data_IF_102682156047
#
_entry.id   IF_102682156047
#
_cell.length_a   1.000
_cell.length_b   1.000
_cell.length_c   1.000
_cell.angle_alpha   90.00
_cell.angle_beta   90.00
_cell.angle_gamma   90.00
#
_symmetry.space_group_name_H-M   'P 1'
#
loop_
_entity.id
_entity.type
_entity.pdbx_description
1 polymer ?
#
# COMPACT_ATOMS: atom_id res chain seq x y z
N UNK A 1 28.50 -24.74 -46.56
CA UNK A 1 29.05 -25.54 -46.30
C UNK A 1 27.87 -26.77 -46.12
N UNK A 2 27.90 -28.11 -46.92
CA UNK A 2 27.40 -29.23 -46.56
C UNK A 2 27.93 -30.09 -45.42
N UNK A 3 27.37 -30.94 -44.82
CA UNK A 3 27.87 -32.28 -44.68
C UNK A 3 26.03 -32.98 -44.34
N UNK A 4 25.65 -33.74 -44.56
CA UNK A 4 25.53 -35.57 -45.17
C UNK A 4 25.28 -35.84 -43.53
N UNK A 5 24.44 -36.74 -43.54
CA UNK A 5 24.49 -38.59 -43.81
C UNK A 5 22.65 -38.80 -43.91
N UNK A 6 22.97 -39.34 -45.46
CA UNK A 6 22.22 -40.44 -45.77
C UNK A 6 22.08 -41.73 -45.18
N UNK A 7 21.53 -42.97 -45.32
CA UNK A 7 21.06 -44.42 -45.66
C UNK A 7 20.48 -44.59 -44.05
N UNK A 8 19.51 -45.84 -43.88
CA UNK A 8 19.12 -46.73 -45.52
C UNK A 8 17.98 -47.33 -44.98
N UNK A 9 17.11 -47.89 -45.97
CA UNK A 9 15.99 -49.25 -45.76
C UNK A 9 14.64 -48.85 -45.35
N UNK A 10 14.14 -49.44 -46.64
CA UNK A 10 12.50 -49.65 -46.93
C UNK A 10 12.00 -50.81 -45.63
N UNK A 11 10.38 -50.32 -45.03
CA UNK A 11 9.61 -52.02 -45.46
C UNK A 11 8.05 -51.29 -45.42
N UNK A 12 7.37 -51.31 -46.01
CA UNK A 12 5.99 -51.30 -46.09
C UNK A 12 5.59 -52.40 -45.16
N UNK A 13 4.30 -51.87 -44.30
CA UNK A 13 3.12 -52.64 -44.06
C UNK A 13 2.46 -51.87 -43.30
N UNK A 14 1.20 -51.14 -43.63
CA UNK A 14 -0.28 -51.10 -42.95
C UNK A 14 -0.09 -50.34 -41.69
N UNK A 15 -0.74 -49.00 -41.78
CA UNK A 15 -1.76 -48.17 -40.99
C UNK A 15 -2.73 -46.86 -41.94
N UNK A 16 -3.93 -47.24 -41.60
CA UNK A 16 -4.89 -46.29 -41.95
C UNK A 16 -4.48 -44.85 -41.65
N UNK A 17 -5.26 -43.64 -42.53
CA UNK A 17 -5.10 -42.28 -42.68
C UNK A 17 -6.06 -41.87 -41.37
N UNK A 18 -4.63 -41.92 -40.32
CA UNK A 18 -5.47 -41.30 -39.14
C UNK A 18 -6.01 -40.25 -39.00
N UNK A 19 -6.89 -39.44 -38.80
CA UNK A 19 -8.01 -38.21 -38.98
C UNK A 19 -6.94 -37.18 -38.08
N UNK A 20 -7.32 -35.82 -38.70
CA UNK A 20 -6.26 -34.69 -37.63
C UNK A 20 -6.52 -34.51 -36.76
N UNK A 21 -5.38 -34.37 -36.41
CA UNK A 21 -5.05 -33.48 -34.82
C UNK A 21 -5.96 -32.63 -33.92
N UNK A 22 -7.23 -32.55 -34.64
CA UNK A 22 -8.22 -31.57 -34.22
C UNK A 22 -8.67 -31.51 -32.54
N UNK A 23 -8.74 -33.29 -32.20
CA UNK A 23 -9.20 -34.05 -30.87
C UNK A 23 -8.67 -33.17 -29.62
N UNK A 24 -7.09 -32.92 -29.96
CA UNK A 24 -5.85 -32.44 -28.67
C UNK A 24 -6.15 -30.81 -29.06
N UNK A 25 -6.37 -30.53 -29.70
CA UNK A 25 -6.16 -28.51 -29.55
C UNK A 25 -8.07 -28.48 -29.33
N UNK A 26 -8.91 -29.36 -29.76
CA UNK A 26 -9.71 -28.93 -28.97
C UNK A 26 -10.17 -29.29 -27.55
N UNK A 27 -9.43 -30.20 -26.97
CA UNK A 27 -9.44 -30.42 -25.77
C UNK A 27 -8.51 -29.58 -24.61
N UNK A 28 -7.38 -28.78 -25.29
CA UNK A 28 -6.52 -27.58 -24.64
C UNK A 28 -7.34 -26.52 -24.95
N UNK A 29 -8.13 -26.29 -25.29
CA UNK A 29 -9.01 -24.78 -25.75
C UNK A 29 -10.07 -25.16 -24.60
N UNK A 30 -10.59 -26.19 -24.63
CA UNK A 30 -11.64 -26.59 -23.59
C UNK A 30 -10.84 -26.62 -22.15
N UNK A 31 -9.94 -26.87 -21.84
CA UNK A 31 -9.12 -27.44 -20.82
C UNK A 31 -8.95 -25.73 -20.01
N UNK A 32 -8.49 -25.16 -21.35
CA UNK A 32 -7.92 -23.13 -20.99
C UNK A 32 -9.21 -22.53 -20.50
N UNK A 33 -10.32 -22.79 -21.62
CA UNK A 33 -11.47 -22.42 -21.37
C UNK A 33 -12.29 -22.50 -19.73
N UNK A 34 -12.30 -23.73 -20.05
CA UNK A 34 -12.34 -23.85 -18.28
C UNK A 34 -11.88 -23.56 -17.06
N UNK A 35 -10.33 -23.14 -17.01
CA UNK A 35 -10.03 -22.73 -15.91
C UNK A 35 -10.15 -21.31 -15.92
N UNK A 36 -10.17 -20.53 -17.59
CA UNK A 36 -10.62 -18.83 -16.92
C UNK A 36 -11.94 -19.09 -16.41
N UNK A 37 -12.94 -20.17 -16.45
CA UNK A 37 -14.44 -19.56 -16.28
C UNK A 37 -14.18 -19.87 -14.47
N UNK A 38 -13.43 -20.91 -14.57
CA UNK A 38 -13.74 -21.55 -12.83
C UNK A 38 -12.45 -20.20 -12.49
N UNK A 39 -11.70 -19.47 -12.72
CA UNK A 39 -11.09 -18.35 -12.07
C UNK A 39 -11.52 -17.00 -12.07
N UNK A 40 -12.60 -17.03 -13.21
CA UNK A 40 -13.40 -16.12 -13.57
C UNK A 40 -14.81 -16.23 -12.10
N UNK A 41 -15.13 -17.34 -11.91
CA UNK A 41 -16.07 -17.78 -11.17
C UNK A 41 -15.85 -17.38 -9.78
N UNK A 42 -14.64 -18.11 -9.29
CA UNK A 42 -13.74 -17.90 -8.16
C UNK A 42 -13.61 -16.33 -7.77
N UNK A 43 -13.16 -15.40 -8.54
CA UNK A 43 -12.91 -13.89 -8.65
C UNK A 43 -14.06 -13.22 -8.19
N UNK A 44 -14.99 -13.85 -9.09
CA UNK A 44 -16.10 -12.97 -8.88
C UNK A 44 -17.55 -13.25 -7.43
N UNK A 45 -16.97 -14.52 -7.05
CA UNK A 45 -17.54 -15.44 -5.68
C UNK A 45 -16.57 -14.93 -4.18
N UNK A 46 -14.98 -14.43 -4.43
CA UNK A 46 -14.62 -14.21 -3.16
C UNK A 46 -14.98 -12.52 -3.75
N UNK A 47 -14.86 -11.38 -4.71
CA UNK A 47 -15.07 -10.11 -4.57
C UNK A 47 -16.80 -9.83 -4.39
N UNK A 48 -17.97 -11.29 -4.28
CA UNK A 48 -19.25 -10.50 -3.54
C UNK A 48 -18.73 -11.37 -2.31
N UNK A 49 -18.32 -12.50 -1.28
CA UNK A 49 -18.28 -12.66 0.01
C UNK A 49 -17.08 -11.38 0.64
N UNK A 50 -16.64 -11.30 -0.04
CA UNK A 50 -15.88 -9.99 0.15
C UNK A 50 -16.31 -8.55 0.45
N UNK A 51 -17.30 -8.00 -0.35
CA UNK A 51 -18.05 -7.26 -0.42
C UNK A 51 -19.57 -7.41 0.86
N UNK A 52 -20.02 -9.09 0.68
CA UNK A 52 -20.70 -9.06 1.56
C UNK A 52 -20.38 -8.99 3.02
N UNK A 53 -18.80 -9.53 3.32
CA UNK A 53 -18.37 -9.69 4.47
C UNK A 53 -17.92 -7.78 5.07
N UNK A 54 -17.67 -7.13 4.00
CA UNK A 54 -17.51 -5.90 3.98
C UNK A 54 -18.61 -5.10 4.56
N UNK A 55 -19.71 -5.08 4.05
CA UNK A 55 -21.49 -4.42 3.77
C UNK A 55 -21.46 -4.88 5.43
N UNK A 56 -21.49 -6.14 5.74
CA UNK A 56 -22.27 -6.84 6.88
C UNK A 56 -21.24 -6.20 7.87
N UNK A 57 -20.16 -6.20 7.94
CA UNK A 57 -19.04 -5.87 8.79
C UNK A 57 -19.24 -4.21 9.09
N UNK A 58 -19.31 -3.19 7.75
CA UNK A 58 -19.15 -1.70 8.27
C UNK A 58 -20.45 -1.53 8.51
N UNK A 59 -21.91 -2.01 8.23
CA UNK A 59 -23.60 -1.74 8.65
C UNK A 59 -23.04 -1.60 10.16
N UNK A 60 -22.66 -2.72 10.95
CA UNK A 60 -22.64 -3.44 12.35
C UNK A 60 -21.81 -2.41 12.76
N UNK A 61 -20.58 -2.03 12.31
CA UNK A 61 -19.50 -1.11 12.81
C UNK A 61 -20.11 0.69 12.89
N UNK A 62 -20.82 0.83 11.82
CA UNK A 62 -21.52 2.36 11.62
C UNK A 62 -22.54 2.07 12.58
N UNK A 63 -23.31 1.28 13.01
CA UNK A 63 -24.51 1.11 13.75
C UNK A 63 -23.81 1.11 15.88
N UNK A 64 -22.45 0.24 15.61
CA UNK A 64 -22.03 0.56 17.05
C UNK A 64 -21.43 1.79 17.45
N UNK A 65 -20.92 2.04 16.48
CA UNK A 65 -19.68 3.30 16.32
C UNK A 65 -21.61 4.16 16.58
N UNK A 66 -22.14 4.53 15.89
CA UNK A 66 -23.22 5.87 16.29
C UNK A 66 -23.95 5.18 17.45
N UNK A 67 -24.14 4.11 18.03
CA UNK A 67 -24.18 3.95 19.33
C UNK A 67 -23.70 4.27 20.58
N UNK A 68 -22.49 3.92 20.21
CA UNK A 68 -20.99 4.40 21.10
C UNK A 68 -21.28 6.19 21.23
N UNK A 69 -21.43 7.05 20.07
CA UNK A 69 -21.05 7.93 20.21
C UNK A 69 -22.14 8.94 21.05
N UNK A 70 -23.50 7.99 20.34
CA UNK A 70 -25.40 9.13 20.79
C UNK A 70 -24.98 8.34 22.80
N UNK A 71 -24.38 7.14 22.99
CA UNK A 71 -24.44 6.92 24.29
C UNK A 71 -23.77 7.70 24.82
N UNK A 72 -22.56 8.29 24.74
CA UNK A 72 -21.64 8.92 25.01
C UNK A 72 -22.15 10.36 24.93
N UNK A 73 -22.41 10.62 23.99
CA UNK A 73 -23.22 12.17 24.04
C UNK A 73 -24.20 12.46 24.89
N UNK A 74 -25.44 11.00 24.69
CA UNK A 74 -26.56 11.60 25.92
C UNK A 74 -25.96 11.35 27.84
N UNK A 75 -25.21 10.45 27.76
CA UNK A 75 -24.61 10.28 29.07
C UNK A 75 -23.81 11.78 29.69
N UNK A 76 -23.23 12.84 28.77
CA UNK A 76 -22.71 13.43 28.56
C UNK A 76 -23.74 14.88 29.36
N UNK A 77 -24.72 15.39 28.27
CA UNK A 77 -26.23 15.39 28.56
C UNK A 77 -26.53 15.23 29.99
N UNK A 78 -26.99 13.57 30.38
CA UNK A 78 -27.36 13.72 31.92
C UNK A 78 -26.76 14.34 32.97
N UNK A 79 -25.55 14.28 32.63
CA UNK A 79 -24.46 14.41 33.89
C UNK A 79 -23.96 16.03 34.34
N UNK A 80 -24.62 16.63 33.67
CA UNK A 80 -24.40 18.13 33.35
C UNK A 80 -24.75 19.18 34.74
N UNK A 81 -25.32 18.37 35.75
CA UNK A 81 -25.55 18.57 37.01
C UNK A 81 -24.51 17.60 37.99
N UNK A 82 -23.52 18.29 37.72
CA UNK A 82 -22.50 17.82 38.58
C UNK A 82 -21.58 16.75 38.67
N UNK A 83 -20.68 16.41 38.50
CA UNK A 83 -19.42 15.88 39.02
C UNK A 83 -17.95 15.94 38.23
N UNK A 84 -16.89 16.20 39.14
CA UNK A 84 -15.78 17.05 39.65
C UNK A 84 -15.02 16.41 39.43
N UNK A 85 -14.90 15.15 38.15
CA UNK A 85 -14.07 13.80 37.90
C UNK A 85 -13.40 13.62 36.37
N UNK A 86 -12.59 14.50 35.83
CA UNK A 86 -12.12 14.55 34.09
C UNK A 86 -12.18 13.43 33.45
N UNK A 87 -13.43 13.25 32.80
CA UNK A 87 -14.03 12.10 32.39
C UNK A 87 -13.82 12.41 30.79
N UNK A 88 -12.67 11.20 30.62
CA UNK A 88 -12.27 10.77 29.55
C UNK A 88 -13.32 11.08 28.39
N UNK A 89 -14.42 10.29 28.85
CA UNK A 89 -15.46 10.38 27.71
C UNK A 89 -16.41 11.48 27.24
N UNK A 90 -16.29 12.55 27.77
CA UNK A 90 -16.98 13.78 27.56
C UNK A 90 -16.87 14.23 25.96
N UNK A 91 -17.61 14.91 25.46
CA UNK A 91 -17.40 15.62 24.01
C UNK A 91 -16.27 17.00 24.54
N UNK A 92 -15.59 16.44 23.52
CA UNK A 92 -13.91 17.31 23.91
C UNK A 92 -13.24 16.34 24.69
N UNK A 93 -12.97 15.00 25.06
CA UNK A 93 -11.90 14.43 25.66
C UNK A 93 -11.83 13.06 24.34
N UNK A 94 -10.18 12.82 25.11
CA UNK A 94 -9.69 12.28 23.71
C UNK A 94 -10.19 10.81 23.13
N UNK A 95 -11.09 10.22 24.01
CA UNK A 95 -11.66 9.09 23.70
C UNK A 95 -12.85 9.04 22.46
N UNK A 96 -13.31 10.33 23.01
CA UNK A 96 -14.65 10.87 22.51
C UNK A 96 -14.10 11.37 20.97
N UNK A 97 -12.79 11.92 20.88
CA UNK A 97 -12.25 12.42 19.73
C UNK A 97 -11.55 10.78 19.28
N UNK A 98 -11.16 9.91 19.68
CA UNK A 98 -10.53 8.52 18.64
C UNK A 98 -12.27 8.12 18.34
N UNK A 99 -13.24 7.80 18.85
CA UNK A 99 -13.92 7.32 18.27
C UNK A 99 -15.05 8.64 16.92
N UNK A 100 -14.58 10.07 17.14
CA UNK A 100 -15.15 10.38 16.31
C UNK A 100 -14.46 10.26 15.09
N UNK A 101 -12.87 10.18 14.75
CA UNK A 101 -11.90 9.64 13.79
C UNK A 101 -12.51 8.46 13.15
N UNK A 102 -12.60 7.72 13.97
CA UNK A 102 -13.02 6.50 13.48
C UNK A 102 -14.32 6.36 12.84
N UNK A 103 -15.64 6.73 13.64
CA UNK A 103 -16.66 6.52 12.73
C UNK A 103 -16.47 7.13 11.72
N UNK A 104 -16.12 8.57 11.50
CA UNK A 104 -16.14 10.00 10.02
C UNK A 104 -15.22 9.13 9.17
N UNK A 105 -13.81 8.46 9.46
CA UNK A 105 -13.63 7.92 8.42
C UNK A 105 -14.36 6.66 7.51
N UNK A 106 -15.06 5.91 8.57
CA UNK A 106 -15.94 4.70 8.14
C UNK A 106 -17.33 5.15 7.64
N UNK A 107 -18.09 6.51 7.53
CA UNK A 107 -18.88 7.08 6.93
C UNK A 107 -18.54 7.55 5.65
N UNK A 108 -17.26 8.42 6.03
CA UNK A 108 -16.78 9.10 4.65
C UNK A 108 -16.21 7.89 3.45
N UNK A 109 -15.59 6.75 4.07
CA UNK A 109 -15.25 6.04 3.13
C UNK A 109 -16.77 5.35 2.36
N UNK A 110 -17.63 4.89 3.49
CA UNK A 110 -19.10 4.31 2.85
C UNK A 110 -19.76 4.92 2.28
N UNK A 111 -19.64 6.22 2.15
CA UNK A 111 -20.33 7.27 1.91
C UNK A 111 -19.60 7.38 -0.02
N UNK A 112 -18.29 7.59 -0.17
CA UNK A 112 -17.96 7.49 -1.27
C UNK A 112 -18.32 6.50 -1.85
N UNK A 113 -18.11 5.01 -1.32
CA UNK A 113 -18.38 4.00 -2.36
C UNK A 113 -19.50 3.59 -2.73
N UNK A 114 -20.97 3.72 -1.48
CA UNK A 114 -22.18 3.97 -2.28
C UNK A 114 -22.29 4.61 -3.34
N UNK A 115 -21.58 5.92 -3.03
CA UNK A 115 -21.72 6.66 -4.52
C UNK A 115 -21.42 6.58 -6.22
N UNK A 116 -20.69 5.30 -6.26
CA UNK A 116 -20.65 4.52 -6.87
C UNK A 116 -19.68 5.26 -8.08
N UNK A 117 -18.94 6.22 -7.81
CA UNK A 117 -18.09 6.96 -9.16
C UNK A 117 -17.15 6.19 -9.49
N UNK A 118 -16.40 5.14 -8.65
CA UNK A 118 -15.14 4.03 -9.10
C UNK A 118 -13.81 5.19 -8.03
N UNK A 119 -14.10 6.31 -7.21
CA UNK A 119 -13.63 6.84 -6.20
C UNK A 119 -12.74 5.95 -5.03
N UNK A 120 -11.48 5.43 -4.43
CA UNK A 120 -11.39 4.69 -3.70
C UNK A 120 -11.92 5.53 -1.94
N UNK A 121 -12.46 4.20 -1.40
CA UNK A 121 -12.85 4.63 -0.28
C UNK A 121 -11.75 5.20 0.51
N UNK A 122 -10.40 5.17 0.94
CA UNK A 122 -9.46 6.46 1.14
C UNK A 122 -9.69 7.68 1.16
N UNK A 123 -10.31 8.14 -0.11
CA UNK A 123 -10.87 9.85 -0.40
C UNK A 123 -11.55 9.93 0.76
N UNK A 124 -12.41 9.47 0.75
CA UNK A 124 -13.89 9.47 1.62
C UNK A 124 -13.81 9.47 2.63
N UNK A 125 -12.75 8.95 3.51
CA UNK A 125 -12.64 9.12 4.71
C UNK A 125 -11.55 9.94 4.89
N UNK A 126 -10.38 10.56 4.23
CA UNK A 126 -9.49 11.43 4.39
C UNK A 126 -10.28 12.80 4.05
N UNK A 127 -11.26 12.97 3.62
CA UNK A 127 -12.05 14.01 3.16
C UNK A 127 -13.27 14.75 4.34
N UNK A 128 -13.60 13.08 4.73
CA UNK A 128 -14.65 13.16 6.43
C UNK A 128 -13.67 13.73 7.12
N UNK A 129 -12.49 13.35 7.64
CA UNK A 129 -11.82 13.39 8.80
C UNK A 129 -11.26 15.11 8.69
N UNK A 130 -10.93 15.72 7.73
CA UNK A 130 -10.41 16.94 7.32
C UNK A 130 -11.97 17.79 7.51
N UNK A 131 -13.00 17.28 7.08
CA UNK A 131 -14.25 17.88 7.85
C UNK A 131 -14.33 18.04 8.74
N UNK A 132 -14.05 17.09 9.88
CA UNK A 132 -14.37 16.62 11.09
C UNK A 132 -13.66 17.76 12.42
N UNK A 133 -12.31 18.11 11.20
CA UNK A 133 -11.09 18.90 12.61
C UNK A 133 -11.31 20.13 11.78
N UNK A 134 -12.43 20.95 11.19
CA UNK A 134 -13.15 21.85 10.63
C UNK A 134 -14.36 22.31 12.27
N UNK A 135 -14.38 21.54 12.73
CA UNK A 135 -15.79 21.81 13.31
C UNK A 135 -15.42 22.06 15.07
N UNK A 136 -15.64 23.29 15.45
CA UNK A 136 -15.23 23.57 16.86
C UNK A 136 -15.58 22.31 17.62
N UNK A 137 -14.52 22.23 18.74
CA UNK A 137 -15.64 21.54 19.51
C UNK A 137 -16.04 19.41 19.43
N UNK A 138 -15.30 19.46 18.26
CA UNK A 138 -15.80 18.29 17.51
C UNK A 138 -14.29 17.35 17.91
N UNK A 139 -13.49 17.69 18.07
CA UNK A 139 -11.66 17.08 18.04
C UNK A 139 -11.14 17.81 18.74
N UNK A 140 -10.68 17.43 19.81
CA UNK A 140 -9.47 17.79 20.71
C UNK A 140 -7.97 17.36 19.93
N UNK A 141 -7.51 17.83 19.01
CA UNK A 141 -6.18 17.37 18.33
C UNK A 141 -5.38 17.33 19.03
N UNK A 142 -5.46 18.62 20.63
CA UNK A 142 -3.93 18.80 21.14
C UNK A 142 -3.52 18.07 22.09
N UNK A 143 -4.72 17.14 22.78
CA UNK A 143 -4.46 16.20 23.66
C UNK A 143 -3.47 15.31 23.63
N UNK A 144 -2.34 15.01 24.64
CA UNK A 144 -1.00 14.25 24.39
C UNK A 144 -1.40 12.85 24.79
N UNK A 145 -2.70 12.42 25.35
CA UNK A 145 -3.05 10.87 25.02
C UNK A 145 -3.53 10.89 23.83
N UNK A 146 -4.75 11.57 23.07
CA UNK A 146 -4.95 11.39 21.50
C UNK A 146 -4.19 10.78 20.74
N UNK A 147 -3.20 12.52 20.53
CA UNK A 147 -1.49 11.77 19.24
C UNK A 147 -0.57 10.82 20.35
N UNK A 148 -0.60 10.41 21.36
CA UNK A 148 0.25 8.94 21.64
C UNK A 148 -0.75 7.93 20.88
N UNK A 149 -1.84 8.06 21.15
CA UNK A 149 -2.68 6.51 20.78
C UNK A 149 -3.07 6.34 19.25
N UNK A 150 -3.19 7.66 19.19
CA UNK A 150 -3.30 7.97 17.06
C UNK A 150 -1.58 7.67 16.78
N UNK A 151 -0.87 8.17 17.41
CA UNK A 151 0.79 7.85 16.57
C UNK A 151 1.04 5.57 16.76
N UNK A 152 0.44 5.43 18.54
CA UNK A 152 1.21 3.94 18.50
C UNK A 152 0.03 3.33 17.68
N UNK A 153 -1.14 3.49 17.44
CA UNK A 153 -1.87 2.54 16.63
C UNK A 153 -1.90 2.77 14.82
N UNK A 154 -1.25 4.24 14.33
CA UNK A 154 -0.37 4.03 13.38
C UNK A 154 0.58 3.25 13.26
N UNK A 155 1.66 3.45 14.13
CA UNK A 155 3.10 3.02 13.95
C UNK A 155 1.97 0.92 14.15
N UNK A 156 1.94 0.59 14.64
CA UNK A 156 1.17 -0.97 14.73
C UNK A 156 0.40 -1.25 13.09
N UNK A 157 -0.56 -0.75 13.06
CA UNK A 157 -0.85 -0.13 11.79
C UNK A 157 -0.15 -0.71 10.78
N UNK A 158 1.05 -0.20 10.54
CA UNK A 158 1.69 0.39 9.42
C UNK A 158 3.07 -0.90 9.33
N UNK A 159 3.24 -1.31 10.29
CA UNK A 159 3.96 -2.38 11.28
C UNK A 159 3.47 -4.02 10.48
N UNK A 160 1.85 -3.80 10.68
CA UNK A 160 1.13 -5.16 10.38
C UNK A 160 0.85 -5.27 9.14
N UNK A 161 1.10 -4.32 8.47
CA UNK A 161 0.73 -4.47 6.62
C UNK A 161 2.05 -4.57 5.63
N UNK A 162 3.15 -4.30 6.82
CA UNK A 162 4.72 -4.09 5.91
C UNK A 162 4.86 -6.02 6.85
N UNK A 163 4.19 -6.80 7.48
CA UNK A 163 4.68 -7.72 7.93
C UNK A 163 4.14 -8.46 6.94
N UNK A 164 2.84 -8.60 6.98
CA UNK A 164 1.76 -8.83 5.97
C UNK A 164 2.21 -9.20 4.30
N UNK A 165 3.37 -8.16 4.11
CA UNK A 165 3.46 -7.53 2.71
C UNK A 165 4.78 -8.59 2.46
N UNK A 166 5.48 -8.64 3.75
CA UNK A 166 6.97 -9.45 3.57
C UNK A 166 6.46 -10.85 3.48
N UNK A 167 5.64 -11.79 4.28
CA UNK A 167 5.16 -12.81 4.32
C UNK A 167 4.50 -13.32 2.74
N UNK A 168 3.94 -12.31 2.29
CA UNK A 168 3.41 -12.76 0.75
C UNK A 168 4.24 -12.62 -0.49
N UNK A 169 5.22 -12.35 0.17
CA UNK A 169 6.48 -12.84 -0.99
C UNK A 169 7.04 -13.99 -1.46
N UNK A 170 6.86 -13.76 -2.91
CA UNK A 170 7.34 -15.59 -3.44
C UNK A 170 9.41 -14.97 -3.59
N UNK A 171 10.46 -15.71 -2.46
CA UNK A 171 11.79 -15.23 -2.99
C UNK A 171 12.09 -15.99 -3.93
N UNK A 172 11.82 -17.16 -4.35
CA UNK A 172 12.46 -17.22 -5.55
C UNK A 172 12.39 -16.38 -6.61
N UNK A 173 10.55 -16.06 -6.97
CA UNK A 173 11.05 -14.93 -7.86
C UNK A 173 11.66 -13.59 -7.55
N UNK A 174 12.00 -13.01 -6.35
CA UNK A 174 12.78 -11.86 -5.84
C UNK A 174 14.34 -12.22 -6.04
N UNK A 175 15.10 -13.31 -6.24
CA UNK A 175 16.43 -14.16 -6.30
C UNK A 175 16.52 -14.74 -7.66
N UNK A 176 15.93 -14.36 -8.35
CA UNK A 176 16.29 -14.52 -10.00
C UNK A 176 15.98 -13.15 -10.60
N UNK A 177 15.46 -11.96 -9.88
CA UNK A 177 15.37 -10.74 -10.78
C UNK A 177 15.68 -9.74 -9.63
N UNK A 178 16.36 -9.93 -9.05
CA UNK A 178 17.22 -8.87 -8.48
C UNK A 178 17.27 -7.25 -8.82
N UNK A 179 18.16 -7.54 -10.42
CA UNK A 179 17.94 -6.40 -10.73
C UNK A 179 17.07 -5.36 -11.36
N UNK A 180 16.25 -6.19 -11.84
CA UNK A 180 14.61 -5.84 -12.28
C UNK A 180 14.18 -5.13 -11.25
N UNK A 181 13.97 -5.43 -9.66
CA UNK A 181 13.20 -5.24 -8.20
C UNK A 181 14.43 -3.84 -8.07
N UNK A 182 15.60 -3.74 -8.34
CA UNK A 182 16.04 -2.52 -8.28
C UNK A 182 16.04 -0.97 -9.23
N UNK A 183 15.86 -1.58 -10.36
CA UNK A 183 15.69 -0.76 -11.84
C UNK A 183 14.51 -0.27 -10.89
N UNK A 184 13.08 -0.98 -10.83
CA UNK A 184 12.09 -0.61 -10.58
C UNK A 184 11.82 0.03 -9.85
N UNK A 185 12.60 0.33 -8.82
CA UNK A 185 12.50 1.17 -6.81
C UNK A 185 13.23 2.36 -7.44
N UNK A 186 14.42 2.17 -8.04
CA UNK A 186 15.43 3.35 -7.59
C UNK A 186 14.62 4.48 -9.14
N UNK A 187 15.08 4.15 -10.55
CA UNK A 187 14.71 4.69 -11.18
C UNK A 187 13.68 5.54 -11.52
N UNK A 188 12.65 5.33 -11.04
CA UNK A 188 11.27 5.78 -11.14
C UNK A 188 10.92 6.95 -9.93
N UNK A 189 11.89 6.42 -9.08
CA UNK A 189 12.14 7.07 -7.46
C UNK A 189 12.86 8.31 -7.91
N UNK A 190 13.79 8.24 -8.09
CA UNK A 190 14.79 9.48 -8.68
C UNK A 190 14.03 10.31 -10.17
N UNK A 191 13.61 9.73 -11.01
CA UNK A 191 12.76 10.58 -12.42
C UNK A 191 11.74 11.54 -11.46
N UNK A 192 10.77 10.55 -10.59
CA UNK A 192 9.88 11.39 -9.91
C UNK A 192 10.24 12.35 -9.18
N UNK A 193 10.97 12.25 -8.41
CA UNK A 193 11.89 13.02 -7.52
C UNK A 193 12.34 14.48 -8.17
N UNK A 194 13.14 14.36 -9.06
CA UNK A 194 13.73 15.07 -9.94
C UNK A 194 12.71 15.98 -10.92
N UNK A 195 11.95 15.18 -11.37
CA UNK A 195 10.76 16.10 -12.24
C UNK A 195 9.49 17.00 -11.05
N UNK A 196 9.35 16.45 -10.10
CA UNK A 196 8.52 17.12 -8.89
C UNK A 196 9.77 18.23 -8.72
N UNK A 197 11.11 18.15 -8.46
CA UNK A 197 11.76 19.37 -7.75
C UNK A 197 12.10 20.09 -9.23
N UNK A 198 11.79 20.19 -10.16
CA UNK A 198 11.99 20.70 -11.33
C UNK A 198 10.46 21.70 -11.30
N UNK A 199 9.21 20.59 -11.52
CA UNK A 199 7.90 21.25 -11.68
C UNK A 199 7.70 21.91 -10.37
N UNK A 200 8.17 22.22 -9.00
CA UNK A 200 8.04 22.95 -8.16
C UNK A 200 8.68 23.50 -7.70
N UNK A 201 10.14 24.20 -8.40
CA UNK A 201 10.89 25.23 -8.71
C UNK A 201 10.14 25.84 -9.58
N UNK A 202 9.57 25.59 -10.95
CA UNK A 202 9.08 26.33 -11.82
C UNK A 202 7.36 27.11 -11.49
N UNK A 203 6.43 26.38 -10.50
CA UNK A 203 5.34 26.79 -9.96
C UNK A 203 5.14 27.41 -8.71
N UNK A 204 7.10 27.58 -7.92
CA UNK A 204 6.58 28.26 -6.81
C UNK A 204 8.29 28.55 -6.83
N UNK A 205 8.59 30.24 -7.82
CA UNK A 205 9.99 30.53 -7.59
C UNK A 205 10.45 30.74 -6.57
N UNK A 206 10.20 30.68 -5.03
CA UNK A 206 10.72 31.44 -4.08
C UNK A 206 10.84 30.30 -3.42
N UNK A 207 10.78 28.61 -3.84
CA UNK A 207 11.90 27.54 -2.84
C UNK A 207 13.25 27.36 -3.42
N UNK A 208 14.22 27.46 -3.15
CA UNK A 208 15.58 26.99 -2.70
C UNK A 208 15.51 25.67 -3.58
N UNK A 209 17.02 25.08 -4.89
CA UNK A 209 16.72 24.47 -5.25
C UNK A 209 16.74 22.72 -4.19
N UNK A 210 17.83 22.63 -3.14
CA UNK A 210 17.22 22.34 -2.24
C UNK A 210 15.88 21.88 -1.41
N UNK A 211 14.93 23.09 -1.42
CA UNK A 211 13.87 22.49 -0.42
C UNK A 211 12.73 22.41 -1.74
N UNK A 212 13.17 22.27 -2.74
CA UNK A 212 12.38 21.96 -4.24
C UNK A 212 12.49 20.37 -4.10
N UNK A 213 14.02 19.76 -3.92
CA UNK A 213 14.40 18.64 -4.26
C UNK A 213 14.28 17.38 -2.99
N UNK A 214 13.85 18.05 -1.77
CA UNK A 214 13.23 17.95 -0.59
C UNK A 214 11.81 17.18 -0.64
N UNK A 215 10.76 18.46 -1.38
CA UNK A 215 9.60 17.97 -2.13
C UNK A 215 9.38 17.08 -2.66
N UNK A 216 10.72 16.78 -3.66
CA UNK A 216 10.46 15.75 -4.84
C UNK A 216 11.07 14.14 -4.13
N UNK A 217 11.45 14.20 -3.23
CA UNK A 217 11.70 13.06 -2.08
C UNK A 217 10.61 12.62 -1.41
N UNK A 218 9.84 13.89 -1.07
CA UNK A 218 8.52 13.60 -0.12
C UNK A 218 7.59 13.09 -0.78
N UNK A 219 7.28 13.47 -1.98
CA UNK A 219 6.14 13.20 -3.22
C UNK A 219 6.46 12.12 -4.05
N UNK A 220 7.76 11.58 -4.42
CA UNK A 220 8.62 10.30 -5.09
C UNK A 220 8.20 8.73 -4.27
N UNK A 221 8.01 9.28 -2.91
CA UNK A 221 7.35 8.02 -2.19
C UNK A 221 5.77 7.48 -1.97
N UNK A 222 6.14 6.05 -1.93
CA UNK A 222 4.73 5.31 -2.88
C UNK A 222 4.51 5.14 -1.67
N UNK A 223 3.42 4.85 -1.22
CA UNK A 223 1.93 4.74 -0.03
C UNK A 223 2.14 3.32 0.11
N UNK A 224 2.66 2.72 1.15
CA UNK A 224 2.68 0.93 1.28
C UNK A 224 1.34 1.01 1.82
N UNK A 225 1.01 1.88 2.69
CA UNK A 225 -0.33 1.26 3.12
C UNK A 225 -1.33 0.90 2.19
N UNK A 226 -1.68 1.59 1.21
CA UNK A 226 -2.66 1.46 0.22
C UNK A 226 -2.10 0.30 -1.18
N UNK A 227 -1.10 0.53 -1.39
CA UNK A 227 -0.44 -0.04 -2.70
C UNK A 227 -0.17 -1.71 -2.23
N UNK A 228 0.20 -1.92 -0.70
CA UNK A 228 0.30 -3.27 -0.45
C UNK A 228 -0.77 -4.14 -0.41
N UNK A 229 -1.69 -3.98 0.11
CA UNK A 229 -3.00 -4.84 0.11
C UNK A 229 -3.58 -4.84 -1.13
N UNK A 230 -3.61 -4.09 -1.68
CA UNK A 230 -4.11 -4.15 -3.08
C UNK A 230 -3.23 -5.63 -4.11
N UNK A 231 -1.80 -4.93 -4.15
CA UNK A 231 -0.94 -6.40 -4.43
C UNK A 231 -1.33 -7.44 -3.61
N UNK A 232 -1.08 -7.90 -2.77
CA UNK A 232 -1.35 -9.07 -1.79
C UNK A 232 -2.80 -9.34 -2.42
N UNK A 233 -4.26 -8.60 -2.73
CA UNK A 233 -5.21 -9.26 -3.39
C UNK A 233 -4.86 -9.68 -4.72
N UNK A 234 -4.26 -8.97 -5.39
CA UNK A 234 -3.91 -9.12 -6.96
C UNK A 234 -3.48 -10.88 -6.83
N UNK A 235 -2.57 -10.71 -5.88
CA UNK A 235 -1.95 -12.05 -5.74
C UNK A 235 -2.83 -13.34 -5.53
N UNK A 236 -3.48 -12.93 -4.79
CA UNK A 236 -4.66 -13.78 -3.82
C UNK A 236 -5.81 -14.71 -5.39
N UNK A 237 -5.82 -13.26 -5.77
CA UNK A 237 -6.62 -13.60 -7.25
C UNK A 237 -6.14 -14.14 -8.13
N UNK A 238 -4.47 -14.28 -8.13
CA UNK A 238 -4.08 -14.90 -9.53
C UNK A 238 -3.62 -13.96 -10.34
N UNK A 239 -3.92 -13.08 -10.50
CA UNK A 239 -3.73 -11.97 -11.49
C UNK A 239 -2.65 -11.70 -11.18
N UNK A 240 -1.75 -11.97 -12.43
CA UNK A 240 -0.07 -11.68 -12.67
C UNK A 240 1.05 -12.81 -11.90
N UNK A 241 0.09 -13.78 -10.92
CA UNK A 241 0.88 -14.03 -9.85
C UNK A 241 2.36 -15.68 -10.31
N UNK A 242 1.70 -15.78 -11.72
CA UNK A 242 2.46 -17.15 -12.53
C UNK A 242 3.79 -16.20 -13.13
N UNK A 243 3.62 -14.95 -12.85
CA UNK A 243 4.76 -14.04 -13.89
C UNK A 243 5.94 -13.96 -12.17
N UNK A 244 5.14 -13.59 -11.27
CA UNK A 244 5.34 -13.26 -10.01
C UNK A 244 5.51 -11.38 -9.82
N UNK A 245 4.40 -11.06 -11.00
CA UNK A 245 4.43 -9.75 -11.11
C UNK A 245 4.47 -8.54 -9.78
N UNK A 246 2.63 -9.25 -8.88
CA UNK A 246 2.60 -8.70 -7.95
C UNK A 246 3.71 -8.75 -6.44
N UNK A 247 4.41 -9.83 -6.32
CA UNK A 247 5.37 -9.91 -5.26
C UNK A 247 6.89 -8.68 -5.50
N UNK A 248 7.18 -9.01 -7.01
CA UNK A 248 8.13 -8.35 -7.79
C UNK A 248 8.05 -6.61 -7.42
N UNK A 249 6.55 -6.61 -7.48
CA UNK A 249 6.45 -4.92 -6.95
C UNK A 249 6.16 -4.86 -5.66
N UNK A 250 5.66 -5.87 -5.12
CA UNK A 250 5.65 -5.29 -3.67
C UNK A 250 6.94 -5.42 -2.94
N UNK A 251 8.09 -6.16 -3.63
CA UNK A 251 9.78 -5.68 -3.03
C UNK A 251 9.79 -4.68 -3.45
N UNK A 252 9.65 -3.91 -4.93
CA UNK A 252 10.03 -2.57 -5.56
C UNK A 252 9.58 -1.62 -4.97
N UNK A 253 8.26 -1.74 -4.34
CA UNK A 253 7.73 -0.17 -3.95
C UNK A 253 8.02 -0.14 -2.24
N UNK A 254 8.73 -1.45 -1.30
CA UNK A 254 9.22 -1.30 -0.24
C UNK A 254 10.47 -0.60 -0.63
N UNK A 255 11.45 -1.05 -1.57
CA UNK A 255 12.59 -0.63 -1.91
C UNK A 255 12.39 0.85 -1.90
N UNK A 256 11.44 1.47 -3.11
CA UNK A 256 11.60 2.67 -2.86
C UNK A 256 10.97 3.62 -2.09
N UNK A 257 9.92 3.46 -0.83
CA UNK A 257 10.03 3.97 -0.15
C UNK A 257 11.45 3.99 0.87
N UNK A 258 12.02 3.27 1.02
CA UNK A 258 13.40 3.00 1.74
C UNK A 258 14.41 4.25 0.73
N UNK A 259 14.38 3.99 -0.40
CA UNK A 259 15.12 5.12 -1.09
C UNK A 259 14.77 6.68 -0.96
N UNK A 260 13.11 6.63 -1.34
CA UNK A 260 12.83 7.84 -0.91
C UNK A 260 13.16 8.57 0.47
N UNK A 261 12.70 7.74 1.47
CA UNK A 261 13.29 8.63 2.53
C UNK A 261 14.64 8.39 3.16
N UNK A 262 16.05 7.95 2.18
CA UNK A 262 16.83 8.11 2.47
C UNK A 262 17.37 8.93 1.81
N UNK A 263 16.61 9.34 0.76
CA UNK A 263 17.27 11.03 -0.60
C UNK A 263 16.31 11.66 0.33
N UNK A 264 15.55 11.67 1.10
CA UNK A 264 14.98 13.03 1.88
C UNK A 264 16.06 13.54 2.79
N UNK A 265 16.64 12.30 3.54
CA UNK A 265 17.50 12.88 4.98
C UNK A 265 18.64 12.71 4.43
N UNK A 266 19.06 12.58 3.41
CA UNK A 266 20.42 13.14 2.53
C UNK A 266 20.26 14.76 2.27
N UNK A 267 18.96 15.24 1.91
CA UNK A 267 19.11 16.46 1.30
C UNK A 267 18.59 17.01 2.21
N UNK A 268 17.40 16.90 3.12
CA UNK A 268 17.47 17.52 4.69
C UNK A 268 18.61 17.57 5.53
N UNK A 269 19.53 16.79 5.50
CA UNK A 269 21.04 17.32 6.20
C UNK A 269 21.82 18.18 5.24
N UNK A 270 22.09 18.38 4.22
CA UNK A 270 22.40 18.80 2.80
C UNK A 270 21.44 20.43 3.23
N UNK A 271 20.56 20.66 2.99
CA UNK A 271 20.06 22.28 3.23
C UNK A 271 20.16 22.40 4.64
N UNK A 272 20.22 21.80 5.79
CA UNK A 272 20.50 22.41 7.06
C UNK A 272 22.04 21.99 7.63
N UNK A 273 22.79 22.04 7.26
CA UNK A 273 24.12 21.40 7.77
C UNK A 273 25.01 22.58 7.29
N UNK A 274 24.50 23.68 7.45
CA UNK A 274 24.74 25.42 7.46
C UNK A 274 26.87 25.61 6.74
N UNK A 275 26.74 24.89 5.56
CA UNK A 275 28.02 24.70 4.77
C UNK A 275 29.69 24.35 5.54
N UNK A 276 29.16 23.42 6.49
CA UNK A 276 30.45 22.86 7.32
C UNK A 276 31.01 21.53 7.17
N UNK A 277 29.79 20.73 6.73
CA UNK A 277 29.94 19.49 5.93
C UNK A 277 29.81 19.17 4.48
N UNK A 278 30.64 18.59 3.66
CA UNK A 278 30.87 18.50 1.98
C UNK A 278 29.85 17.74 2.51
N UNK A 279 28.91 17.40 0.81
CA UNK A 279 27.85 16.88 0.64
C UNK A 279 27.89 15.30 0.82
N UNK A 280 29.09 15.07 0.01
CA UNK A 280 30.02 13.64 -0.02
C UNK A 280 29.75 12.40 1.03
N UNK A 281 30.10 14.13 2.60
CA UNK A 281 29.60 13.47 4.14
C UNK A 281 28.42 13.02 4.31
N UNK A 282 27.21 13.91 4.16
CA UNK A 282 25.88 13.58 4.27
C UNK A 282 25.24 12.25 3.54
N UNK A 283 26.04 12.35 2.05
CA UNK A 283 25.27 11.18 1.29
C UNK A 283 25.73 9.76 1.87
N UNK A 284 27.43 10.03 2.88
CA UNK A 284 28.00 8.84 3.24
C UNK A 284 26.93 8.30 4.42
N UNK A 285 26.60 8.89 4.94
CA UNK A 285 26.02 8.62 6.64
C UNK A 285 24.68 8.00 6.10
N UNK A 286 24.12 8.58 4.89
CA UNK A 286 22.84 8.20 4.84
C UNK A 286 23.38 6.97 4.04
N UNK A 287 24.35 6.45 3.86
CA UNK A 287 24.41 5.16 2.51
C UNK A 287 24.87 4.29 4.22
N UNK A 288 25.39 4.85 5.15
CA UNK A 288 25.94 4.43 6.53
C UNK A 288 24.35 3.90 7.04
N UNK A 289 23.47 4.69 7.75
CA UNK A 289 22.41 4.63 7.90
C UNK A 289 22.00 3.33 7.56
N UNK A 290 21.52 3.35 6.00
CA UNK A 290 20.79 2.16 5.31
C UNK A 290 21.50 1.05 5.41
N UNK A 291 23.12 0.76 5.49
CA UNK A 291 23.81 -0.39 5.30
C UNK A 291 23.56 -0.83 7.08
N UNK A 292 23.15 0.16 7.98
CA UNK A 292 23.23 -0.27 9.80
C UNK A 292 21.74 -0.62 9.61
N UNK A 293 20.58 0.06 8.96
CA UNK A 293 19.21 -0.40 8.96
C UNK A 293 18.94 -2.15 8.54
N UNK A 294 19.69 -2.25 7.44
CA UNK A 294 20.21 -3.26 6.74
C UNK A 294 20.19 -4.79 7.61
N UNK A 295 21.65 -4.47 8.17
CA UNK A 295 22.13 -5.65 8.84
C UNK A 295 21.42 -5.62 10.15
N UNK A 296 20.76 -4.59 11.15
CA UNK A 296 19.59 -4.76 12.35
C UNK A 296 18.74 -5.66 11.59
N UNK A 297 17.70 -5.07 10.53
CA UNK A 297 16.68 -5.89 9.56
C UNK A 297 17.48 -7.64 10.03
N UNK A 298 18.64 -7.48 9.00
CA UNK A 298 19.05 -8.91 9.08
C UNK A 298 19.78 -9.77 10.28
N UNK A 299 19.73 -9.30 11.07
CA UNK A 299 19.71 -9.64 12.68
C UNK A 299 18.68 -10.07 13.31
N UNK A 300 17.90 -9.20 12.88
CA UNK A 300 16.37 -9.37 13.45
C UNK A 300 15.91 -11.16 12.69
N UNK A 301 15.97 -11.15 11.31
CA UNK A 301 15.52 -12.35 10.55
C UNK A 301 16.15 -13.44 10.72
N UNK A 302 17.24 -13.76 11.45
CA UNK A 302 18.53 -14.69 11.80
C UNK A 302 18.03 -15.52 13.14
#
# INVERSE_FOLDING_TARGET
GSFDMDVESASDEDNEPSPPRLRGSMSLLLQQRSRELVSLARSRALSARQRADATFGVLHLLLASALIVLSVGLAGCSLSHGCSADPVGLPGGPLFSLLAVLSSSRVGAAAVEAAGRGVPGLCGSLLACCALVNIDGALDASDELFRLVAGVAKAAALSTIMLRAGLGLDFGVLRSNPRFVATLAAVPCFAEACTVAVASRWALPFLSSGWSLLLGFLLADVSPAVTTPLLLDLQARGLGAERGIPSLLLAAANLNSVLAIVGYGVVFGGVFSGGGRPAWQTVGLGGLELLCGAGAGWLGAA
#
